data_IF_953343915149
#
_entry.id   IF_953343915149
#
_cell.length_a   1.000
_cell.length_b   1.000
_cell.length_c   1.000
_cell.angle_alpha   90.00
_cell.angle_beta   90.00
_cell.angle_gamma   90.00
#
_symmetry.space_group_name_H-M   'P 1'
#
loop_
_entity.id
_entity.type
_entity.pdbx_description
1 polymer ?
#
# COMPACT_ATOMS: atom_id res chain seq x y z
N UNK A 1 -29.95 37.70 2.23
CA UNK A 1 -28.99 38.07 0.70
C UNK A 1 -27.67 38.46 1.47
N UNK A 2 -27.00 37.46 1.65
CA UNK A 2 -25.46 37.15 1.91
C UNK A 2 -24.82 37.37 1.05
N UNK A 3 -23.63 38.25 0.35
CA UNK A 3 -22.92 38.36 -0.86
C UNK A 3 -21.50 37.49 -0.33
N UNK A 4 -21.40 36.30 -1.11
CA UNK A 4 -20.26 35.30 -0.78
C UNK A 4 -19.19 36.51 -0.96
N UNK A 5 -18.07 36.27 0.13
CA UNK A 5 -16.50 36.67 0.03
C UNK A 5 -16.01 35.69 -1.30
N UNK A 6 -15.51 36.85 -2.20
CA UNK A 6 -14.82 36.35 -3.18
C UNK A 6 -13.80 35.69 -2.40
N UNK A 7 -12.74 34.98 -2.75
CA UNK A 7 -11.08 34.61 -3.06
C UNK A 7 -10.24 35.47 -3.30
N UNK A 8 -9.80 36.12 -2.49
CA UNK A 8 -8.37 36.81 -3.31
C UNK A 8 -7.71 36.44 -4.06
N UNK A 9 -7.42 37.09 -5.40
CA UNK A 9 -6.71 36.32 -6.32
C UNK A 9 -5.61 35.84 -5.52
N UNK A 10 -4.78 34.50 -5.91
CA UNK A 10 -3.69 33.83 -5.31
C UNK A 10 -2.52 34.94 -5.81
N UNK A 11 -1.71 35.39 -5.16
CA UNK A 11 -0.46 36.23 -5.55
C UNK A 11 0.52 35.12 -5.97
N UNK A 12 0.89 35.60 -7.63
CA UNK A 12 2.35 34.29 -7.95
C UNK A 12 3.32 34.64 -7.51
N UNK A 13 3.76 33.72 -6.63
CA UNK A 13 5.19 33.51 -6.09
C UNK A 13 5.87 33.67 -7.26
N UNK A 14 7.25 34.65 -7.17
CA UNK A 14 8.10 34.66 -8.67
C UNK A 14 8.43 33.48 -8.72
N UNK A 15 8.04 33.50 -10.41
CA UNK A 15 8.34 32.23 -11.28
C UNK A 15 9.77 32.26 -11.46
N UNK A 16 10.49 31.08 -10.50
CA UNK A 16 11.79 30.74 -10.69
C UNK A 16 11.57 29.67 -12.09
N UNK A 17 11.96 30.04 -13.21
CA UNK A 17 11.90 29.89 -14.68
C UNK A 17 12.74 28.36 -14.59
N UNK A 18 11.55 27.34 -14.97
CA UNK A 18 11.94 26.13 -15.10
C UNK A 18 13.14 25.79 -16.47
N UNK A 19 14.57 25.15 -15.53
CA UNK A 19 15.41 24.66 -16.46
C UNK A 19 15.12 24.69 -18.21
N UNK A 20 15.52 24.89 -19.14
CA UNK A 20 14.88 24.53 -20.46
C UNK A 20 15.25 22.73 -20.84
N UNK A 21 16.56 22.42 -19.93
CA UNK A 21 16.50 20.67 -20.19
C UNK A 21 15.54 20.15 -19.64
N UNK A 22 15.02 20.74 -18.54
CA UNK A 22 13.63 19.78 -17.72
C UNK A 22 12.49 20.37 -18.46
N UNK A 23 12.31 21.17 -19.41
CA UNK A 23 11.15 21.31 -20.09
C UNK A 23 11.37 20.33 -21.16
N UNK A 24 12.95 20.53 -22.38
CA UNK A 24 12.95 19.29 -23.29
C UNK A 24 12.92 18.03 -23.10
N UNK A 25 13.18 17.56 -21.57
CA UNK A 25 13.32 16.42 -21.26
C UNK A 25 11.81 15.97 -20.57
N UNK A 26 11.11 16.47 -20.59
CA UNK A 26 9.76 16.73 -20.71
C UNK A 26 8.51 16.50 -21.54
N UNK A 27 8.90 17.70 -22.28
CA UNK A 27 8.53 17.51 -23.77
C UNK A 27 8.90 15.89 -24.52
N UNK A 28 9.88 15.63 -24.45
CA UNK A 28 10.08 14.27 -24.30
C UNK A 28 9.63 13.28 -23.98
N UNK A 29 9.05 13.20 -23.09
CA UNK A 29 8.49 12.06 -22.07
C UNK A 29 6.81 12.66 -22.29
N UNK A 30 6.06 13.81 -22.27
CA UNK A 30 4.67 13.70 -22.86
C UNK A 30 5.00 13.29 -24.03
N UNK A 31 5.46 13.62 -25.03
CA UNK A 31 5.55 13.02 -26.52
C UNK A 31 4.82 11.22 -26.83
N UNK A 32 5.97 10.82 -25.60
CA UNK A 32 6.38 9.04 -25.63
C UNK A 32 4.56 8.56 -24.86
N UNK A 33 4.39 9.30 -24.06
CA UNK A 33 3.16 9.21 -22.75
C UNK A 33 2.28 9.46 -23.27
N UNK A 34 1.76 11.12 -23.10
CA UNK A 34 0.14 11.65 -23.37
C UNK A 34 -0.12 11.52 -24.71
N UNK A 35 0.63 12.24 -25.56
CA UNK A 35 0.43 12.23 -26.70
C UNK A 35 0.96 11.20 -27.56
N UNK A 36 0.84 10.18 -26.70
CA UNK A 36 1.52 8.66 -28.29
C UNK A 36 0.24 7.75 -28.39
N UNK A 37 -0.36 7.64 -29.46
CA UNK A 37 -1.21 6.38 -29.49
C UNK A 37 -1.14 4.76 -28.96
N UNK A 38 0.56 4.95 -28.70
CA UNK A 38 1.41 3.49 -28.83
C UNK A 38 1.06 3.21 -26.77
N UNK A 39 1.12 4.42 -26.30
CA UNK A 39 1.07 4.77 -24.53
C UNK A 39 -0.51 4.72 -24.29
N UNK A 40 -1.75 4.45 -25.11
CA UNK A 40 -2.82 4.04 -24.44
C UNK A 40 -3.32 2.60 -24.72
N UNK A 41 -3.07 2.89 -25.81
CA UNK A 41 -2.68 1.01 -26.24
C UNK A 41 -2.04 -0.37 -25.75
N UNK A 42 -1.06 0.61 -25.13
CA UNK A 42 -0.25 -0.14 -24.12
C UNK A 42 -0.86 -0.40 -22.79
N UNK A 43 -1.61 0.60 -21.93
CA UNK A 43 -2.31 0.69 -20.97
C UNK A 43 -3.37 -0.42 -20.96
N UNK A 44 -4.06 0.33 -22.38
CA UNK A 44 -5.35 -0.64 -22.38
C UNK A 44 -5.00 -2.38 -22.49
N UNK A 45 -4.13 -2.88 -23.10
CA UNK A 45 -3.75 -4.19 -23.71
C UNK A 45 -3.06 -5.18 -22.56
N UNK A 46 -2.01 -4.06 -21.42
CA UNK A 46 -1.52 -4.50 -20.40
C UNK A 46 -1.61 -4.76 -19.40
N UNK A 47 -2.68 -3.28 -18.64
CA UNK A 47 -3.42 -2.59 -17.28
C UNK A 47 -4.77 -3.00 -17.37
N UNK A 48 -5.02 -2.70 -18.68
CA UNK A 48 -6.66 -3.01 -18.43
C UNK A 48 -7.60 -4.23 -19.16
N UNK A 49 -6.58 -5.11 -19.52
CA UNK A 49 -7.15 -5.96 -20.27
C UNK A 49 -7.79 -7.46 -19.59
N UNK A 50 -7.55 -7.29 -18.53
CA UNK A 50 -7.14 -8.32 -17.70
C UNK A 50 -8.06 -7.54 -16.27
N UNK A 51 -9.00 -8.58 -15.17
CA UNK A 51 -9.21 -8.36 -14.23
C UNK A 51 -8.11 -8.42 -13.05
N UNK A 52 -7.40 -9.38 -13.51
CA UNK A 52 -6.13 -9.62 -12.38
C UNK A 52 -4.78 -8.28 -12.25
N UNK A 53 -4.75 -7.29 -13.74
CA UNK A 53 -4.00 -6.90 -13.87
C UNK A 53 -4.31 -5.54 -13.30
N UNK A 54 -5.91 -5.40 -13.82
CA UNK A 54 -6.76 -4.19 -13.24
C UNK A 54 -6.34 -4.18 -11.64
N UNK A 55 -6.99 -5.22 -10.85
CA UNK A 55 -6.57 -5.51 -9.44
C UNK A 55 -5.23 -5.01 -8.56
N UNK A 56 -3.92 -5.33 -9.64
CA UNK A 56 -2.57 -5.45 -9.26
C UNK A 56 -2.38 -3.86 -8.98
N UNK A 57 -2.93 -3.12 -9.95
CA UNK A 57 -3.10 -1.78 -10.10
C UNK A 57 -3.74 -1.12 -9.25
N UNK A 58 -5.00 -1.31 -8.68
CA UNK A 58 -5.67 -0.53 -7.82
C UNK A 58 -5.33 -0.81 -6.43
N UNK A 59 -4.76 -2.49 -6.03
CA UNK A 59 -3.71 -2.50 -4.56
C UNK A 59 -2.90 -1.54 -4.59
N UNK A 60 -2.30 -1.26 -5.23
CA UNK A 60 -1.22 -0.78 -5.36
C UNK A 60 -1.47 1.09 -4.85
N UNK A 61 -2.81 1.47 -5.75
CA UNK A 61 -3.13 2.70 -5.29
C UNK A 61 -4.10 2.83 -4.48
N UNK A 62 -4.81 2.17 -3.92
CA UNK A 62 -5.48 1.81 -2.81
C UNK A 62 -4.92 1.87 -1.48
N UNK A 63 -3.68 1.55 -0.93
CA UNK A 63 -2.71 1.43 0.25
C UNK A 63 -2.27 2.43 0.14
N UNK A 64 -1.61 2.74 -1.10
CA UNK A 64 -0.75 4.11 -1.66
C UNK A 64 -1.33 5.76 -1.24
N UNK A 65 -2.61 5.46 -1.69
CA UNK A 65 -3.49 6.93 -1.24
C UNK A 65 -3.98 6.91 0.02
N UNK A 66 -3.90 5.61 0.74
CA UNK A 66 -4.51 5.93 2.33
C UNK A 66 -3.05 6.31 3.13
N UNK A 67 -1.88 6.02 2.63
CA UNK A 67 -0.54 6.23 3.08
C UNK A 67 -0.17 7.62 3.18
N UNK A 68 -0.66 8.27 1.61
CA UNK A 68 -0.38 10.06 1.68
C UNK A 68 -1.22 10.60 2.40
N UNK A 69 -2.60 9.83 2.65
CA UNK A 69 -3.55 10.24 3.43
C UNK A 69 -3.24 10.35 5.17
N UNK A 70 -2.45 9.60 5.12
CA UNK A 70 -1.58 9.39 7.05
C UNK A 70 -0.57 10.25 7.06
N UNK A 71 0.31 10.65 5.89
CA UNK A 71 1.59 10.90 6.09
C UNK A 71 1.19 12.61 5.97
N UNK A 72 -0.07 13.09 5.12
CA UNK A 72 -0.19 14.27 4.91
C UNK A 72 -1.27 15.14 6.36
N UNK A 73 -2.09 13.99 7.32
CA UNK A 73 -2.28 14.26 8.47
C UNK A 73 -1.55 14.06 9.58
N UNK A 74 -0.53 13.40 9.18
CA UNK A 74 0.34 13.56 10.46
C UNK A 74 1.33 14.98 10.18
N UNK A 75 1.41 15.74 8.98
CA UNK A 75 2.56 16.50 8.45
C UNK A 75 3.02 17.19 9.57
N UNK A 76 2.44 18.00 10.42
CA UNK A 76 3.13 18.55 11.63
C UNK A 76 4.04 17.63 12.24
N UNK A 77 3.99 16.68 12.91
CA UNK A 77 4.32 15.64 13.72
C UNK A 77 5.46 15.15 12.89
N UNK A 78 4.88 14.70 11.65
CA UNK A 78 6.39 14.42 11.01
C UNK A 78 7.15 15.60 10.71
N UNK A 79 6.95 16.87 10.51
CA UNK A 79 7.97 18.25 10.44
C UNK A 79 8.43 18.40 11.79
N UNK A 80 7.72 18.29 12.61
CA UNK A 80 9.10 18.41 14.05
C UNK A 80 9.91 17.22 14.09
N UNK A 81 8.92 16.09 14.61
CA UNK A 81 10.49 14.83 14.08
C UNK A 81 11.73 14.89 13.28
N UNK A 82 11.37 15.44 12.01
CA UNK A 82 12.18 16.07 10.97
C UNK A 82 13.18 16.93 11.82
N UNK A 83 12.79 18.01 12.06
CA UNK A 83 13.60 19.15 12.81
C UNK A 83 14.06 18.65 13.82
N UNK A 84 13.76 17.93 14.76
CA UNK A 84 14.13 17.41 15.99
C UNK A 84 15.45 16.22 15.11
N UNK A 85 15.67 15.47 14.47
CA UNK A 85 16.37 14.57 14.06
C UNK A 85 17.61 15.09 13.05
N UNK A 86 17.11 16.69 12.70
CA UNK A 86 17.89 17.67 11.95
C UNK A 86 18.67 18.31 13.13
N UNK A 87 17.98 18.54 14.33
CA UNK A 87 19.00 19.19 15.50
C UNK A 87 20.32 18.29 16.30
N UNK A 88 19.42 16.84 16.29
CA UNK A 88 20.16 15.85 16.89
C UNK A 88 21.43 15.95 15.66
N UNK A 89 21.33 15.44 14.34
CA UNK A 89 22.68 15.80 13.53
C UNK A 89 23.47 16.15 13.72
N UNK A 90 22.88 18.10 13.52
CA UNK A 90 23.77 18.77 13.62
C UNK A 90 24.69 18.97 15.09
N UNK A 91 24.03 18.30 16.50
CA UNK A 91 25.03 18.32 17.38
C UNK A 91 25.59 17.06 17.19
N UNK A 92 25.24 16.08 16.46
CA UNK A 92 26.42 15.38 16.09
C UNK A 92 27.43 15.40 15.41
N UNK A 93 27.28 16.41 14.53
CA UNK A 93 28.27 16.68 13.55
C UNK A 93 29.19 17.41 14.33
N UNK A 94 28.87 17.97 15.21
CA UNK A 94 29.53 19.59 16.06
C UNK A 94 30.14 18.73 17.00
N UNK A 95 29.84 17.57 17.54
CA UNK A 95 30.83 16.87 18.84
C UNK A 95 31.55 16.28 17.82
N UNK A 96 31.46 15.85 16.71
CA UNK A 96 32.43 14.97 15.54
C UNK A 96 33.82 15.86 15.16
N UNK A 97 32.93 17.06 15.04
CA UNK A 97 33.75 18.41 13.90
C UNK A 97 34.53 19.38 14.92
N UNK A 98 34.28 19.26 16.35
CA UNK A 98 34.99 19.72 17.37
C UNK A 98 36.57 19.48 17.53
N UNK A 99 36.57 18.73 16.29
CA UNK A 99 38.28 18.66 15.99
C UNK A 99 39.12 19.72 15.05
N UNK A 100 37.68 20.25 13.86
CA UNK A 100 38.30 21.38 12.67
C UNK A 100 37.41 22.28 13.12
N UNK A 101 37.78 23.69 12.97
CA UNK A 101 36.90 24.63 12.87
C UNK A 101 35.21 24.49 12.05
N UNK A 102 34.12 25.25 11.91
CA UNK A 102 33.96 26.56 11.34
C UNK A 102 32.35 26.98 12.41
N UNK A 103 32.48 28.24 11.91
CA UNK A 103 31.58 29.12 11.92
C UNK A 103 30.39 29.09 11.37
N UNK A 104 30.17 28.66 10.61
CA UNK A 104 28.86 28.79 9.78
C UNK A 104 28.03 27.35 10.36
N UNK A 105 28.21 26.34 10.98
CA UNK A 105 27.64 25.30 11.61
C UNK A 105 27.06 26.44 12.96
N UNK A 106 26.94 26.81 13.65
CA UNK A 106 26.41 28.18 14.63
C UNK A 106 25.57 28.40 14.12
N UNK A 107 26.01 29.16 13.19
CA UNK A 107 24.69 29.94 12.43
C UNK A 107 23.17 29.16 11.64
N UNK A 108 23.91 27.98 11.29
CA UNK A 108 22.70 27.01 10.87
C UNK A 108 22.01 26.23 12.52
N UNK A 109 22.48 26.59 13.76
CA UNK A 109 22.23 26.06 14.56
C UNK A 109 20.76 27.06 15.07
N UNK A 110 20.95 28.25 15.13
CA UNK A 110 20.17 29.34 15.42
C UNK A 110 18.96 29.28 14.54
N UNK A 111 19.29 29.22 13.28
CA UNK A 111 17.97 28.70 12.36
C UNK A 111 16.71 27.57 12.42
N UNK A 112 17.90 26.74 12.90
CA UNK A 112 16.57 25.17 13.36
C UNK A 112 16.51 25.36 15.09
N UNK A 113 17.02 26.12 15.40
CA UNK A 113 16.74 26.56 17.32
C UNK A 113 15.70 27.58 16.93
N UNK A 114 15.06 28.47 15.97
CA UNK A 114 14.06 29.63 15.79
C UNK A 114 12.99 28.63 15.11
N UNK A 115 13.61 27.75 14.23
CA UNK A 115 12.22 26.88 13.35
C UNK A 115 11.73 25.38 14.58
N UNK A 116 12.63 25.34 15.50
CA UNK A 116 12.14 24.31 16.66
C UNK A 116 11.13 24.96 17.44
N UNK A 117 11.37 26.50 17.70
CA UNK A 117 10.58 27.00 18.41
C UNK A 117 9.09 27.82 17.75
N UNK A 118 9.31 27.91 16.59
CA UNK A 118 8.25 28.13 15.93
C UNK A 118 6.97 27.46 15.87
N UNK A 119 7.76 26.42 15.27
CA UNK A 119 7.01 25.06 15.31
C UNK A 119 5.84 24.38 16.81
N UNK A 120 7.01 24.99 17.77
CA UNK A 120 6.27 24.81 19.10
C UNK A 120 5.26 26.08 19.87
N UNK A 121 5.68 26.94 19.32
CA UNK A 121 4.61 28.04 19.38
C UNK A 121 3.25 27.53 18.49
N UNK A 122 3.61 28.00 17.14
CA UNK A 122 2.23 27.05 16.41
C UNK A 122 1.34 25.36 16.83
N UNK A 123 1.78 24.79 17.25
CA UNK A 123 1.51 23.55 18.19
C UNK A 123 1.50 23.56 19.84
N UNK A 124 1.72 24.60 20.58
CA UNK A 124 1.27 24.97 21.83
C UNK A 124 -0.53 25.92 21.70
N UNK A 125 -0.86 26.36 20.24
CA UNK A 125 -1.89 26.67 20.33
C UNK A 125 -3.04 26.32 19.64
N UNK A 126 -2.73 25.23 19.50
CA UNK A 126 -3.39 23.88 18.70
C UNK A 126 -3.89 22.87 19.69
N UNK A 127 -3.85 22.93 21.24
CA UNK A 127 -3.81 22.16 22.14
C UNK A 127 -5.36 22.00 22.62
N UNK A 128 -6.39 22.45 21.84
CA UNK A 128 -7.80 22.24 22.45
C UNK A 128 -8.45 22.38 21.35
N UNK A 129 -8.19 22.58 20.09
CA UNK A 129 -8.64 22.52 18.57
C UNK A 129 -8.41 21.23 17.70
N UNK A 130 -9.30 20.94 17.58
CA UNK A 130 -8.89 19.29 16.85
C UNK A 130 -7.91 19.17 15.47
N UNK A 131 -7.24 19.10 15.76
CA UNK A 131 -5.59 19.08 14.13
C UNK A 131 -6.64 19.01 12.99
N UNK A 132 -6.31 20.45 12.24
CA UNK A 132 -7.03 20.85 10.96
C UNK A 132 -6.49 19.57 10.05
N UNK A 133 -7.25 18.99 9.85
CA UNK A 133 -7.38 17.89 8.75
C UNK A 133 -7.09 18.37 7.40
N UNK A 134 -6.24 17.79 6.79
CA UNK A 134 -5.97 18.22 5.34
C UNK A 134 -7.21 17.71 4.84
N UNK A 135 -7.93 18.83 3.76
CA UNK A 135 -8.76 18.49 2.59
C UNK A 135 -8.29 17.24 2.07
N UNK A 136 -7.51 17.32 1.12
CA UNK A 136 -6.74 16.52 0.33
C UNK A 136 -6.24 14.76 1.26
N UNK A 137 -6.28 15.25 2.56
CA UNK A 137 -5.65 13.65 3.00
C UNK A 137 -7.18 13.04 3.06
N UNK A 138 -8.28 14.09 3.33
CA UNK A 138 -9.59 13.24 3.76
C UNK A 138 -10.40 12.79 2.41
N UNK A 139 -10.05 13.60 1.06
CA UNK A 139 -9.90 13.28 -0.34
C UNK A 139 -9.55 11.36 -0.31
N UNK A 140 -8.12 11.73 0.12
CA UNK A 140 -7.41 10.28 -0.86
C UNK A 140 -7.38 8.98 -0.07
N UNK A 141 -8.47 9.79 1.44
CA UNK A 141 -8.98 8.55 2.33
C UNK A 141 -10.22 8.06 1.61
N UNK A 142 -11.09 8.49 1.79
CA UNK A 142 -12.36 8.54 0.54
C UNK A 142 -11.95 7.52 -0.84
N UNK A 143 -11.23 7.95 -1.57
CA UNK A 143 -10.82 7.38 -2.63
C UNK A 143 -9.92 6.02 -1.93
N UNK A 144 -9.47 5.38 -1.17
CA UNK A 144 -8.79 4.65 -0.88
C UNK A 144 -9.74 3.34 -0.54
N UNK A 145 -10.88 4.30 0.55
CA UNK A 145 -11.86 3.26 1.20
C UNK A 145 -12.70 2.91 -0.50
N UNK A 146 -12.87 3.89 -1.50
CA UNK A 146 -14.00 3.53 -3.04
C UNK A 146 -13.32 2.11 -3.15
N UNK A 147 -11.72 2.42 -3.63
CA UNK A 147 -11.22 1.53 -4.16
C UNK A 147 -10.99 0.35 -3.75
N UNK A 148 -10.53 -0.02 -2.34
CA UNK A 148 -10.73 -1.23 -1.37
C UNK A 148 -11.92 -1.68 -1.71
N UNK A 149 -13.19 -1.47 -2.00
CA UNK A 149 -14.79 -1.87 -2.12
C UNK A 149 -14.85 -2.42 -3.78
N UNK A 150 -14.24 -1.41 -4.42
CA UNK A 150 -14.31 -1.65 -5.85
C UNK A 150 -13.28 -3.02 -6.35
N UNK A 151 -12.31 -3.18 -5.20
CA UNK A 151 -11.36 -4.41 -5.81
C UNK A 151 -12.05 -5.78 -5.14
N UNK A 152 -12.86 -5.64 -3.77
CA UNK A 152 -13.45 -6.65 -3.11
C UNK A 152 -14.50 -6.88 -4.01
N UNK A 153 -14.77 -6.21 -5.13
CA UNK A 153 -16.22 -6.45 -5.63
C UNK A 153 -15.40 -6.77 -6.95
N UNK A 154 -14.54 -6.55 -7.56
CA UNK A 154 -14.11 -7.16 -9.24
C UNK A 154 -13.31 -8.80 -8.67
N UNK A 155 -12.98 -9.33 -7.00
CA UNK A 155 -13.29 -10.69 -6.70
C UNK A 155 -14.27 -11.32 -6.77
N UNK A 156 -15.10 -10.82 -6.70
CA UNK A 156 -16.60 -11.56 -6.55
C UNK A 156 -16.69 -13.04 -7.50
N UNK A 157 -16.00 -12.93 -8.54
CA UNK A 157 -15.91 -13.89 -9.79
C UNK A 157 -14.86 -14.80 -9.66
N UNK A 158 -13.37 -14.37 -8.42
CA UNK A 158 -12.41 -14.66 -8.64
C UNK A 158 -12.05 -16.26 -8.05
N UNK A 159 -13.34 -16.51 -7.24
CA UNK A 159 -12.85 -17.61 -6.32
C UNK A 159 -13.32 -19.09 -7.84
N UNK A 160 -13.45 -18.81 -8.75
CA UNK A 160 -13.93 -19.87 -9.95
C UNK A 160 -12.06 -20.20 -10.52
N UNK A 161 -11.25 -19.30 -10.29
CA UNK A 161 -9.88 -19.07 -10.82
C UNK A 161 -8.91 -20.19 -10.29
N UNK A 162 -9.47 -20.67 -8.95
CA UNK A 162 -8.28 -21.56 -8.19
C UNK A 162 -9.08 -23.07 -8.52
N UNK A 163 -10.49 -23.04 -8.99
CA UNK A 163 -11.07 -24.49 -9.61
C UNK A 163 -9.77 -25.56 -10.67
N UNK A 164 -9.52 -24.61 -11.45
CA UNK A 164 -8.35 -25.88 -11.95
C UNK A 164 -7.02 -26.42 -11.32
N UNK A 165 -6.51 -24.90 -10.04
CA UNK A 165 -5.68 -25.27 -9.29
C UNK A 165 -5.98 -26.99 -7.98
N UNK A 166 -7.16 -26.58 -7.72
CA UNK A 166 -8.28 -27.52 -6.40
C UNK A 166 -7.74 -28.99 -7.39
N UNK A 167 -8.04 -28.85 -9.11
CA UNK A 167 -8.37 -30.39 -9.51
C UNK A 167 -6.97 -30.93 -9.85
N UNK A 168 -6.26 -30.35 -10.14
CA UNK A 168 -4.55 -30.53 -10.24
C UNK A 168 -3.76 -30.94 -9.20
N UNK A 169 -4.17 -31.00 -8.18
CA UNK A 169 -3.35 -31.05 -6.84
C UNK A 169 -4.64 -32.06 -5.77
N UNK A 170 -5.86 -32.05 -6.42
CA UNK A 170 -6.26 -33.39 -5.95
C UNK A 170 -5.64 -34.70 -6.83
N UNK A 171 -5.91 -34.46 -8.42
CA UNK A 171 -5.21 -35.24 -9.29
C UNK A 171 -4.13 -35.82 -8.39
N UNK A 172 -3.31 -34.90 -8.34
CA UNK A 172 -1.70 -35.28 -7.76
C UNK A 172 -1.83 -36.17 -6.43
N UNK A 173 -2.48 -35.70 -5.42
CA UNK A 173 -2.76 -36.18 -4.19
C UNK A 173 -3.03 -37.69 -4.30
N UNK A 174 -4.20 -38.13 -5.35
CA UNK A 174 -4.71 -39.35 -5.80
C UNK A 174 -3.67 -40.19 -6.30
N UNK A 175 -2.82 -39.74 -7.29
CA UNK A 175 -1.47 -40.50 -7.70
C UNK A 175 -0.56 -41.08 -7.05
N UNK A 176 -0.48 -42.73 -6.66
CA UNK A 176 0.49 -43.05 -6.16
C UNK A 176 2.22 -42.78 -6.68
N UNK A 177 1.62 -42.65 -7.51
CA UNK A 177 2.72 -43.40 -8.53
C UNK A 177 3.68 -41.63 -8.75
N UNK A 178 3.84 -40.56 -7.79
CA UNK A 178 4.34 -39.42 -8.34
C UNK A 178 5.43 -39.32 -6.77
N UNK A 179 6.84 -38.97 -7.51
CA UNK A 179 8.04 -39.06 -6.37
C UNK A 179 7.71 -37.74 -5.23
N UNK A 180 6.67 -36.91 -5.33
CA UNK A 180 6.63 -36.01 -4.64
C UNK A 180 5.78 -36.95 -3.14
N UNK A 181 6.15 -36.39 -1.50
CA UNK A 181 5.80 -36.53 -0.52
C UNK A 181 4.26 -36.93 -0.59
N UNK A 182 3.25 -37.34 0.32
CA UNK A 182 2.21 -37.40 0.29
C UNK A 182 1.69 -36.41 1.04
N UNK A 183 2.93 -35.83 2.44
CA UNK A 183 2.55 -34.50 2.86
C UNK A 183 2.58 -33.24 2.29
N UNK A 184 3.34 -33.22 1.66
CA UNK A 184 3.84 -32.13 0.52
C UNK A 184 2.50 -31.86 -0.36
N UNK A 185 1.94 -32.83 -1.05
CA UNK A 185 0.53 -33.26 -1.67
C UNK A 185 -0.31 -32.54 -1.06
N UNK A 186 -0.70 -33.22 0.29
CA UNK A 186 -1.93 -32.98 0.96
C UNK A 186 -1.49 -31.37 1.34
N UNK A 187 -0.66 -30.62 1.96
CA UNK A 187 -0.35 -29.25 2.02
C UNK A 187 -0.82 -28.40 1.11
N UNK A 188 -0.26 -28.81 -0.41
CA UNK A 188 -1.06 -27.99 -1.71
C UNK A 188 -1.90 -27.98 -1.88
N UNK A 189 -2.94 -29.36 -1.51
CA UNK A 189 -4.29 -29.54 -1.88
C UNK A 189 -5.06 -28.50 -0.74
N UNK A 190 -4.62 -28.34 0.51
CA UNK A 190 -5.04 -27.75 1.45
C UNK A 190 -5.29 -26.34 1.32
N UNK A 191 -4.00 -26.09 1.19
CA UNK A 191 -3.63 -24.41 0.28
C UNK A 191 -4.96 -23.74 -0.55
N UNK A 192 -5.14 -25.06 -1.64
CA UNK A 192 -5.84 -24.58 -2.92
C UNK A 192 -7.29 -24.15 -2.56
N UNK A 193 -7.55 -25.19 -1.92
CA UNK A 193 -8.98 -25.46 -0.53
C UNK A 193 -8.91 -23.92 -0.14
N UNK A 194 -8.05 -23.53 0.48
CA UNK A 194 -8.13 -22.18 1.99
C UNK A 194 -8.32 -20.96 0.81
N UNK A 195 -7.28 -21.01 -0.22
CA UNK A 195 -8.12 -20.18 -1.30
C UNK A 195 -9.57 -19.92 -1.46
N UNK A 196 -9.85 -21.61 -2.06
CA UNK A 196 -11.67 -20.76 -2.18
C UNK A 196 -12.42 -20.81 -1.41
N UNK A 197 -12.29 -21.02 -0.03
CA UNK A 197 -12.57 -20.25 1.07
C UNK A 197 -12.40 -19.33 1.37
N UNK A 198 -11.67 -18.58 1.37
CA UNK A 198 -11.31 -17.00 1.67
C UNK A 198 -11.96 -16.27 0.85
N UNK A 199 -12.23 -15.95 -0.68
CA UNK A 199 -12.72 -15.96 -1.62
C UNK A 199 -14.51 -15.73 -1.48
N UNK A 200 -14.46 -16.83 -1.35
CA UNK A 200 -16.30 -17.46 -0.40
C UNK A 200 -16.85 -16.11 0.87
N UNK A 201 -15.86 -16.36 1.57
CA UNK A 201 -15.87 -15.78 2.72
C UNK A 201 -15.69 -14.12 2.45
N UNK A 202 -14.83 -13.82 1.80
CA UNK A 202 -14.47 -12.27 1.42
C UNK A 202 -16.07 -11.71 0.33
N UNK A 203 -16.25 -13.18 -0.57
CA UNK A 203 -17.64 -12.78 -0.88
C UNK A 203 -19.04 -12.37 -0.45
N UNK A 204 -19.31 -13.37 0.87
CA UNK A 204 -20.32 -13.13 1.84
C UNK A 204 -20.48 -12.22 2.78
N UNK A 205 -18.85 -11.74 2.63
CA UNK A 205 -18.77 -10.53 3.60
C UNK A 205 -19.63 -9.30 2.40
N UNK A 206 -18.91 -8.92 1.96
CA UNK A 206 -19.58 -8.11 0.50
C UNK A 206 -20.90 -8.42 0.18
N UNK A 207 -21.16 -9.23 -0.01
CA UNK A 207 -22.80 -9.60 0.00
C UNK A 207 -23.67 -8.77 1.08
N UNK A 208 -23.09 -9.10 2.35
CA UNK A 208 -23.99 -8.72 3.49
C UNK A 208 -23.43 -7.43 3.74
N UNK A 209 -22.38 -6.92 3.58
CA UNK A 209 -22.11 -5.36 3.80
C UNK A 209 -23.32 -4.58 2.71
N UNK A 210 -23.88 -5.44 1.52
CA UNK A 210 -23.86 -4.22 0.14
C UNK A 210 -25.71 -4.26 0.87
N UNK A 211 -26.13 -5.78 1.53
CA UNK A 211 -27.86 -5.60 1.81
C UNK A 211 -28.18 -6.40 0.53
N UNK A 212 -27.36 -7.20 -0.30
CA UNK A 212 -27.47 -7.84 -1.27
C UNK A 212 -28.46 -9.62 -0.97
N UNK A 213 -27.99 -9.46 0.32
CA UNK A 213 -28.50 -10.85 0.96
C UNK A 213 -29.45 -11.01 2.14
N UNK A 214 -30.36 -10.95 2.41
CA UNK A 214 -30.74 -10.68 3.41
C UNK A 214 -30.69 -11.68 4.90
N UNK A 215 -29.99 -11.47 5.73
CA UNK A 215 -29.79 -12.15 7.03
C UNK A 215 -30.41 -11.84 8.19
N UNK A 216 -30.60 -12.17 9.49
CA UNK A 216 -31.01 -11.66 10.13
C UNK A 216 -30.66 -10.21 11.33
N UNK A 217 -29.20 -10.34 10.72
CA UNK A 217 -28.33 -9.11 11.43
C UNK A 217 -26.84 -8.92 9.88
N UNK A 218 -27.42 -8.01 8.84
CA UNK A 218 -26.08 -8.02 8.15
C UNK A 218 -25.54 -7.24 8.58
N UNK A 219 -24.96 -6.60 9.55
CA UNK A 219 -23.63 -6.17 10.16
C UNK A 219 -22.98 -6.90 11.00
N UNK A 220 -23.79 -7.77 11.64
CA UNK A 220 -22.91 -8.90 12.33
C UNK A 220 -22.15 -9.70 11.43
N UNK A 221 -23.16 -10.15 10.46
CA UNK A 221 -22.76 -11.07 9.30
C UNK A 221 -21.29 -10.51 8.54
N UNK A 222 -21.73 -9.50 7.71
CA UNK A 222 -20.33 -8.49 6.97
C UNK A 222 -19.09 -9.01 7.99
N UNK A 223 -19.34 -8.47 9.17
CA UNK A 223 -18.14 -8.26 10.09
C UNK A 223 -17.29 -9.52 10.26
N UNK A 224 -18.12 -10.38 10.68
CA UNK A 224 -17.97 -11.85 11.55
C UNK A 224 -17.21 -12.57 9.65
N UNK A 225 -17.82 -12.21 8.97
CA UNK A 225 -17.04 -13.27 7.91
C UNK A 225 -16.49 -12.57 7.00
N UNK A 226 -15.64 -11.51 6.85
CA UNK A 226 -14.39 -10.78 6.99
C UNK A 226 -13.39 -10.91 7.81
N UNK A 227 -13.82 -11.17 8.96
CA UNK A 227 -12.20 -11.72 10.01
C UNK A 227 -12.24 -13.02 9.93
N UNK A 228 -13.25 -14.15 9.35
CA UNK A 228 -12.73 -15.30 8.86
C UNK A 228 -12.35 -15.28 7.81
N UNK A 229 -12.48 -14.64 6.93
CA UNK A 229 -11.56 -14.52 5.69
C UNK A 229 -10.22 -14.21 6.02
N UNK A 230 -10.31 -13.27 6.60
CA UNK A 230 -8.90 -12.84 7.39
C UNK A 230 -7.95 -13.95 7.76
N UNK A 231 -8.91 -14.34 8.91
CA UNK A 231 -8.00 -15.63 9.35
C UNK A 231 -7.56 -17.19 8.86
N UNK A 232 -8.43 -17.51 7.46
CA UNK A 232 -8.31 -18.65 6.91
C UNK A 232 -6.99 -18.22 5.47
N UNK A 233 -6.88 -16.42 5.23
CA UNK A 233 -5.78 -16.00 4.95
C UNK A 233 -4.23 -16.01 5.55
N UNK A 234 -4.63 -15.60 6.90
CA UNK A 234 -3.38 -15.92 7.86
C UNK A 234 -2.89 -17.37 7.76
N UNK A 235 -3.54 -18.40 7.57
CA UNK A 235 -3.16 -19.53 7.70
C UNK A 235 -2.55 -19.80 6.42
N UNK A 236 -2.82 -19.50 5.16
CA UNK A 236 -2.56 -19.62 3.89
C UNK A 236 -0.78 -18.98 4.18
N UNK A 237 -0.52 -17.75 4.53
CA UNK A 237 0.54 -17.00 4.57
C UNK A 237 1.80 -17.75 5.47
N UNK A 238 0.71 -18.19 6.83
CA UNK A 238 1.80 -18.83 7.26
C UNK A 238 2.78 -19.98 6.72
N UNK A 239 1.34 -20.77 6.44
CA UNK A 239 2.06 -22.13 5.61
C UNK A 239 2.72 -21.54 4.34
N UNK A 240 2.42 -21.15 3.57
CA UNK A 240 3.78 -20.44 2.40
C UNK A 240 4.79 -20.37 3.48
N UNK A 241 4.87 -19.30 4.13
CA UNK A 241 6.14 -18.88 4.70
C UNK A 241 7.16 -19.87 4.91
N UNK A 242 6.26 -21.14 6.05
CA UNK A 242 6.95 -22.65 6.37
C UNK A 242 7.45 -23.11 4.89
N UNK A 243 6.61 -23.06 3.98
CA UNK A 243 6.92 -24.45 3.14
C UNK A 243 8.03 -23.53 2.01
N UNK A 244 8.05 -22.12 1.78
CA UNK A 244 9.28 -21.53 1.00
C UNK A 244 10.45 -21.94 2.21
N UNK A 245 10.60 -21.92 3.15
CA UNK A 245 11.72 -21.93 4.12
C UNK A 245 11.95 -23.75 4.10
N UNK A 246 11.31 -24.67 3.70
CA UNK A 246 11.34 -25.97 4.18
C UNK A 246 11.48 -26.23 2.13
N UNK A 247 11.08 -25.82 1.54
CA UNK A 247 11.29 -26.05 0.03
C UNK A 247 12.88 -26.09 -0.66
N UNK A 248 13.36 -24.49 0.06
CA UNK A 248 14.66 -23.81 -1.07
C UNK A 248 15.43 -23.96 0.67
N UNK A 249 16.68 -24.76 -0.19
CA UNK A 249 17.91 -24.89 0.56
C UNK A 249 18.36 -23.78 0.70
N UNK A 250 19.56 -22.96 1.81
CA UNK A 250 19.57 -21.94 2.23
C UNK A 250 21.01 -21.66 0.69
N UNK A 251 20.78 -22.41 0.04
CA UNK A 251 22.02 -22.45 -0.77
C UNK A 251 21.54 -21.44 -2.04
N UNK A 252 20.24 -21.67 -2.18
CA UNK A 252 19.38 -21.35 -3.23
C UNK A 252 18.38 -19.60 -3.07
N UNK A 253 19.03 -19.11 -2.00
CA UNK A 253 18.57 -18.12 -1.59
C UNK A 253 18.60 -16.85 -2.53
N UNK A 254 18.28 -16.71 -3.79
CA UNK A 254 18.80 -15.67 -4.37
C UNK A 254 17.93 -14.50 -4.35
N UNK A 255 17.71 -13.59 -5.30
CA UNK A 255 17.46 -12.09 -5.07
C UNK A 255 15.42 -12.47 -5.20
N UNK A 256 15.09 -13.41 -6.29
CA UNK A 256 13.86 -13.72 -6.37
C UNK A 256 13.14 -14.31 -5.06
N UNK A 257 13.93 -15.05 -4.42
CA UNK A 257 13.40 -15.77 -3.27
C UNK A 257 13.03 -15.02 -2.21
N UNK A 258 14.23 -13.63 -1.91
CA UNK A 258 14.26 -12.94 -1.21
C UNK A 258 12.48 -11.85 -1.08
N UNK A 259 12.63 -11.33 -2.47
CA UNK A 259 11.65 -10.49 -3.03
C UNK A 259 10.24 -11.51 -2.21
N UNK A 260 9.73 -12.67 -2.22
CA UNK A 260 8.84 -13.04 -2.70
C UNK A 260 8.87 -13.46 -1.22
N UNK A 261 9.79 -14.01 -0.41
CA UNK A 261 9.64 -13.92 1.34
C UNK A 261 9.09 -12.27 1.72
N UNK A 262 9.75 -11.51 1.52
CA UNK A 262 8.92 -9.80 1.55
C UNK A 262 7.67 -9.79 1.72
N UNK A 263 7.44 -10.30 -0.13
CA UNK A 263 5.71 -10.12 -0.13
C UNK A 263 5.01 -10.76 0.58
N UNK A 264 5.49 -12.22 1.63
CA UNK A 264 4.55 -12.83 2.19
C UNK A 264 4.54 -12.21 3.58
N UNK A 265 5.89 -11.75 4.25
CA UNK A 265 5.81 -10.95 5.36
C UNK A 265 5.35 -9.82 5.37
N UNK A 266 5.22 -9.00 4.75
CA UNK A 266 4.73 -7.94 4.74
C UNK A 266 3.40 -7.71 4.73
N UNK A 267 2.72 -8.83 4.07
CA UNK A 267 1.15 -9.14 4.57
C UNK A 267 0.63 -9.79 6.10
N UNK A 268 2.09 -10.09 6.77
CA UNK A 268 1.60 -10.58 7.99
C UNK A 268 0.94 -9.90 9.26
N UNK A 269 1.46 -8.65 9.45
CA UNK A 269 0.70 -7.00 10.18
C UNK A 269 -0.61 -6.94 9.40
N UNK A 270 -0.98 -7.04 8.16
CA UNK A 270 -2.22 -6.67 7.60
C UNK A 270 -3.28 -7.82 8.51
N UNK A 271 -2.93 -9.15 7.85
CA UNK A 271 -3.48 -10.23 8.36
C UNK A 271 -4.12 -10.04 9.66
N UNK A 272 -3.29 -10.07 10.79
CA UNK A 272 -3.35 -9.83 11.88
C UNK A 272 -4.32 -8.79 12.36
N UNK A 273 -4.20 -7.58 11.87
CA UNK A 273 -4.94 -5.94 11.57
C UNK A 273 -6.17 -6.64 11.05
N UNK A 274 -6.59 -7.14 10.20
CA UNK A 274 -8.01 -7.85 9.83
C UNK A 274 -8.34 -9.04 10.70
N UNK A 275 -7.95 -9.56 11.09
CA UNK A 275 -8.03 -10.82 12.09
C UNK A 275 -8.68 -10.50 13.17
N UNK A 276 -8.92 -9.12 13.64
CA UNK A 276 -9.43 -8.78 15.02
C UNK A 276 -10.74 -7.40 14.70
N UNK A 277 -11.74 -7.57 15.38
CA UNK A 277 -12.76 -6.36 15.54
C UNK A 277 -12.40 -5.42 15.54
N UNK A 278 -11.26 -5.11 16.26
CA UNK A 278 -11.10 -3.13 16.65
C UNK A 278 -9.72 -3.04 15.77
N UNK A 279 -9.01 -4.06 15.17
CA UNK A 279 -7.79 -3.98 14.38
C UNK A 279 -6.73 -3.69 15.39
N UNK A 280 -5.38 -3.57 14.89
CA UNK A 280 -4.22 -3.21 16.08
C UNK A 280 -3.19 -2.12 15.46
N UNK A 281 -3.35 -2.02 13.92
CA UNK A 281 -2.35 -1.12 12.76
C UNK A 281 -3.31 0.20 12.23
N UNK A 282 -2.21 0.94 12.74
CA UNK A 282 -3.20 2.62 12.18
C UNK A 282 -2.70 2.59 11.07
N UNK A 283 -3.52 3.45 10.02
CA UNK A 283 -3.76 3.50 8.95
C UNK A 283 -2.88 3.99 8.15
N UNK A 284 -1.43 4.47 8.63
CA UNK A 284 0.03 4.97 8.16
C UNK A 284 0.32 3.48 8.16
N UNK A 285 0.44 2.38 9.08
CA UNK A 285 0.67 1.05 8.80
C UNK A 285 0.47 0.11 7.80
N UNK A 286 -0.93 0.20 7.67
CA UNK A 286 -2.14 -0.28 6.99
C UNK A 286 -1.66 -0.10 6.03
N UNK A 287 -1.72 1.35 5.22
CA UNK A 287 -0.71 1.97 4.32
C UNK A 287 0.80 1.56 3.93
N UNK A 288 1.58 1.38 4.55
CA UNK A 288 3.02 0.88 4.83
C UNK A 288 3.27 -0.88 4.26
N UNK A 289 2.09 -1.38 4.75
CA UNK A 289 2.45 -2.68 4.42
C UNK A 289 1.63 -2.97 3.25
N UNK A 290 0.23 -2.27 2.66
CA UNK A 290 -0.60 -2.61 1.60
C UNK A 290 0.41 -2.41 0.43
N UNK A 291 0.72 -1.02 0.65
CA UNK A 291 2.14 -0.52 -0.81
C UNK A 291 3.18 -1.38 -0.56
N UNK A 292 3.70 -1.86 0.26
CA UNK A 292 5.00 -2.65 0.35
C UNK A 292 4.72 -4.33 -0.53
N UNK A 293 3.27 -4.76 -0.20
CA UNK A 293 2.72 -6.02 -0.56
C UNK A 293 2.46 -6.04 -2.19
N UNK A 294 2.06 -4.78 -2.63
CA UNK A 294 1.74 -4.34 -3.93
C UNK A 294 2.75 -4.14 -5.17
N UNK A 295 3.54 -3.34 -4.59
CA UNK A 295 4.42 -3.07 -5.31
C UNK A 295 5.28 -3.36 -6.31
N UNK A 296 5.64 -4.60 -6.21
CA UNK A 296 6.04 -5.30 -7.29
C UNK A 296 5.50 -5.98 -8.26
N UNK A 297 3.91 -6.11 -7.90
CA UNK A 297 3.61 -6.29 -9.03
C UNK A 297 2.89 -5.18 -10.14
N UNK A 298 2.97 -4.28 -9.09
CA UNK A 298 2.50 -2.87 -10.00
C UNK A 298 3.98 -2.75 -10.70
N UNK A 299 4.96 -2.65 -9.98
CA UNK A 299 5.95 -2.32 -11.28
C UNK A 299 6.64 -3.03 -11.88
N UNK A 300 6.18 -3.98 -12.09
CA UNK A 300 6.60 -5.26 -13.27
C UNK A 300 5.27 -5.13 -14.19
N UNK A 301 4.51 -4.73 -13.98
CA UNK A 301 3.31 -4.40 -14.83
C UNK A 301 3.26 -2.66 -15.55
N UNK A 302 3.75 -2.05 -14.70
CA UNK A 302 3.98 -0.66 -15.56
C UNK A 302 5.42 -0.50 -15.99
N UNK A 303 6.68 -1.34 -15.66
CA UNK A 303 7.54 -1.29 -16.67
C UNK A 303 7.37 -2.38 -17.32
N UNK A 304 6.26 -2.83 -17.75
CA UNK A 304 6.29 -3.83 -19.05
C UNK A 304 5.20 -3.49 -20.49
N UNK A 305 5.27 -2.01 -20.19
CA UNK A 305 4.63 -1.35 -21.04
C UNK A 305 6.11 -0.71 -21.75
N UNK A 306 5.75 -1.40 -23.20
CA UNK A 306 7.18 -1.06 -24.34
C UNK A 306 6.68 0.83 -24.76
N UNK A 307 7.58 1.95 -24.58
CA UNK A 307 7.66 2.79 -24.90
C UNK A 307 8.20 3.62 -26.00
N UNK A 308 9.15 2.59 -26.35
CA UNK A 308 10.48 2.75 -27.61
C UNK A 308 9.28 2.89 -29.06
#
# INVERSE_FOLDING_TARGET
>A
MEMTKIAAPLVPRGSRGLPLTVLIKLNTVLRKTIFSRKFYLEITTKVLSSTATMDANLYFICYFTLLLSSILNNKHEIRKFLLNQRANLINLINKVSIKTLDKTLIAKRDVVEKDINDEKAAGADAQEAAVPKSNLAVHLKAISSYIADVRIFNRLTDSIKYVPWIVDEFAALMNPALTVPRLDRAVNFAQSLNCLVLELLENAGWLTEHNWVGTNDNNYWCIETYIWCCRVWGAYIIIEIVEMFRRTPRSKWDKNWKINLFKQVIQVPLVVHWSLYDGCLSPFWVGVCGSGASWHAFKDLWLSIDLS
#
